data_IF_915457691043
#
_entry.id   IF_915457691043
#
_cell.length_a   1.000
_cell.length_b   1.000
_cell.length_c   1.000
_cell.angle_alpha   90.00
_cell.angle_beta   90.00
_cell.angle_gamma   90.00
#
_symmetry.space_group_name_H-M   'P 1'
#
loop_
_entity.id
_entity.type
_entity.pdbx_description
1 polymer ?
#
# COMPACT_ATOMS: atom_id res chain seq x y z
N UNK A 1 -0.24 -2.52 -11.39
CA UNK A 1 0.97 -3.52 -11.70
C UNK A 1 1.28 -4.06 -10.20
N UNK A 2 1.49 -5.47 -10.08
CA UNK A 2 1.36 -6.36 -8.59
C UNK A 2 3.11 -5.91 -8.64
N UNK A 3 3.09 -5.27 -6.94
CA UNK A 3 5.03 -5.65 -6.72
C UNK A 3 5.27 -6.92 -6.04
N UNK A 4 5.99 -7.37 -6.76
CA UNK A 4 6.62 -8.95 -6.02
C UNK A 4 6.94 -9.12 -4.98
N UNK A 5 6.13 -8.38 -4.04
CA UNK A 5 6.03 -8.79 -2.87
C UNK A 5 4.98 -9.27 -2.09
N UNK A 6 5.47 -10.42 -1.17
CA UNK A 6 4.46 -11.41 -0.75
C UNK A 6 3.92 -10.26 0.55
N UNK A 7 2.81 -9.80 0.45
CA UNK A 7 2.50 -9.36 1.22
C UNK A 7 1.00 -10.30 1.76
N UNK A 8 0.78 -10.68 2.72
CA UNK A 8 -0.52 -11.08 3.49
C UNK A 8 -1.95 -10.70 2.91
N UNK A 9 -2.72 -11.55 2.30
CA UNK A 9 -4.38 -11.27 2.15
C UNK A 9 -4.61 -10.50 2.44
N UNK A 10 -4.43 -10.24 4.04
CA UNK A 10 -5.19 -9.11 4.50
C UNK A 10 -4.85 -8.01 4.77
N UNK A 11 -2.96 -7.79 4.66
CA UNK A 11 -2.49 -6.42 4.10
C UNK A 11 -3.01 -6.09 3.20
N UNK A 12 -3.18 -6.73 1.67
CA UNK A 12 -3.50 -6.58 0.51
C UNK A 12 -5.19 -6.09 0.42
N UNK A 13 -5.57 -6.84 1.19
CA UNK A 13 -7.10 -6.13 1.28
C UNK A 13 -7.46 -4.94 2.04
N UNK A 14 -6.45 -4.32 3.12
CA UNK A 14 -6.51 -2.99 3.72
C UNK A 14 -5.99 -2.31 2.86
N UNK A 15 -5.06 -2.31 1.77
CA UNK A 15 -4.40 -1.49 0.79
C UNK A 15 -5.45 -0.89 -0.02
N UNK A 16 -6.23 -2.29 -0.50
CA UNK A 16 -7.03 -1.81 -1.90
C UNK A 16 -7.98 -1.01 -0.85
N UNK A 17 -9.26 -1.54 0.18
CA UNK A 17 -9.81 -0.78 1.41
C UNK A 17 -9.37 1.09 1.27
N UNK A 18 -8.39 1.52 1.44
CA UNK A 18 -7.48 2.30 1.40
C UNK A 18 -7.53 3.36 0.09
N UNK A 19 -7.49 2.24 -1.30
CA UNK A 19 -7.19 2.90 -2.74
C UNK A 19 -8.69 3.29 -2.96
N UNK A 20 -9.72 2.63 -2.69
CA UNK A 20 -10.76 3.01 -2.64
C UNK A 20 -11.50 3.87 -1.94
N UNK A 21 -11.00 4.27 -0.39
CA UNK A 21 -11.57 5.15 0.12
C UNK A 21 -10.68 6.92 -0.29
N UNK A 22 -9.57 6.62 -0.88
CA UNK A 22 -8.96 7.96 -1.34
C UNK A 22 -8.86 7.75 -3.21
N UNK A 23 -10.04 7.40 -3.80
CA UNK A 23 -9.67 7.89 -5.12
C UNK A 23 -8.33 7.40 -5.63
N UNK A 24 -7.91 6.48 -4.91
CA UNK A 24 -6.16 5.81 -5.82
C UNK A 24 -6.58 4.44 -6.84
N UNK A 25 -5.37 4.72 -7.29
CA UNK A 25 -4.81 3.41 -8.00
C UNK A 25 -4.27 2.53 -6.93
N UNK A 26 -4.42 0.76 -6.98
CA UNK A 26 -3.62 0.09 -6.19
C UNK A 26 -2.24 0.24 -6.48
N UNK A 27 -2.03 0.59 -7.33
CA UNK A 27 -0.56 0.57 -7.67
C UNK A 27 0.00 2.01 -6.76
N UNK A 28 -0.76 3.33 -6.58
CA UNK A 28 -0.03 4.29 -5.91
C UNK A 28 -0.50 3.76 -4.62
N UNK A 29 -1.66 3.29 -4.11
CA UNK A 29 -2.39 3.03 -2.40
C UNK A 29 -1.15 2.34 -1.99
N UNK A 30 0.01 1.12 -2.72
CA UNK A 30 0.92 0.52 -2.48
C UNK A 30 2.31 1.52 -2.70
N UNK A 31 2.47 2.08 -2.92
CA UNK A 31 3.53 3.57 -2.87
C UNK A 31 3.34 4.33 -1.65
N UNK A 32 2.55 4.30 -2.09
CA UNK A 32 2.09 5.72 -0.44
C UNK A 32 2.47 4.95 0.99
N UNK A 33 1.42 4.01 0.84
CA UNK A 33 1.69 2.63 1.98
C UNK A 33 3.18 2.69 2.78
N UNK A 34 3.65 2.00 1.44
CA UNK A 34 5.36 2.08 1.13
C UNK A 34 5.81 2.92 1.90
N UNK A 35 6.10 4.39 1.13
CA UNK A 35 6.75 5.64 1.22
C UNK A 35 6.72 6.04 2.94
N UNK A 36 5.60 5.84 3.02
CA UNK A 36 4.53 6.60 4.70
C UNK A 36 5.76 5.41 5.65
N UNK A 37 5.24 4.42 5.50
CA UNK A 37 6.03 3.16 6.51
C UNK A 37 7.73 3.10 6.30
N UNK A 38 8.31 3.67 5.32
CA UNK A 38 9.69 3.67 5.11
C UNK A 38 10.08 4.76 5.95
N UNK A 39 9.63 5.80 5.29
CA UNK A 39 9.69 7.41 5.98
C UNK A 39 10.07 6.94 7.54
N UNK A 40 8.74 6.64 8.48
CA UNK A 40 8.66 5.97 9.81
C UNK A 40 9.36 5.52 10.58
N UNK A 41 10.07 4.30 9.33
CA UNK A 41 11.79 3.39 10.14
C UNK A 41 12.76 4.05 9.50
N UNK A 42 12.74 4.76 8.79
CA UNK A 42 14.22 5.50 8.65
C UNK A 42 14.16 7.08 8.95
N UNK A 43 13.09 7.29 9.91
CA UNK A 43 13.06 8.83 10.56
C UNK A 43 13.78 8.82 11.81
#
# INVERSE_FOLDING_TARGET
MRPNIDISHTLGGKIKDYAEENDLDLSDAYREVLEAGLDELTG
#
